data_IF_898712767198
#
_entry.id   IF_898712767198
#
_cell.length_a   1.000
_cell.length_b   1.000
_cell.length_c   1.000
_cell.angle_alpha   90.00
_cell.angle_beta   90.00
_cell.angle_gamma   90.00
#
_symmetry.space_group_name_H-M   'P 1'
#
loop_
_entity.id
_entity.type
_entity.pdbx_description
1 polymer ?
#
# COMPACT_ATOMS: atom_id res chain seq x y z
N UNK A 1 19.34 -16.23 -59.81
CA UNK A 1 19.85 -17.40 -59.08
C UNK A 1 18.75 -18.17 -58.16
N UNK A 2 18.09 -19.53 -58.43
CA UNK A 2 17.29 -19.76 -57.70
C UNK A 2 17.86 -20.24 -56.39
N UNK A 3 16.99 -20.04 -55.25
CA UNK A 3 17.79 -20.63 -54.15
C UNK A 3 17.56 -21.97 -54.18
N UNK A 4 18.63 -22.54 -53.33
CA UNK A 4 19.05 -24.21 -53.46
C UNK A 4 17.90 -24.80 -52.30
N UNK A 5 17.40 -25.81 -53.40
CA UNK A 5 16.52 -26.67 -52.47
C UNK A 5 16.99 -26.97 -50.87
N UNK A 6 15.72 -26.29 -49.96
CA UNK A 6 16.23 -26.87 -48.38
C UNK A 6 16.80 -28.08 -48.33
N UNK A 7 18.02 -28.25 -47.67
CA UNK A 7 18.50 -29.79 -47.00
C UNK A 7 17.35 -30.36 -46.14
N UNK A 8 17.33 -31.68 -46.87
CA UNK A 8 16.52 -32.26 -45.67
C UNK A 8 17.46 -33.05 -44.71
N UNK A 9 17.10 -31.70 -43.44
CA UNK A 9 17.73 -32.02 -42.39
C UNK A 9 17.05 -33.31 -41.58
N UNK A 10 17.95 -33.95 -41.19
CA UNK A 10 17.03 -35.60 -40.41
C UNK A 10 16.21 -35.25 -39.32
N UNK A 11 15.16 -35.26 -39.00
CA UNK A 11 14.69 -34.94 -37.55
C UNK A 11 15.52 -35.32 -36.48
N UNK A 12 15.93 -34.68 -35.28
CA UNK A 12 16.87 -35.15 -34.39
C UNK A 12 15.83 -35.67 -33.65
N UNK A 13 16.10 -37.00 -32.83
CA UNK A 13 15.20 -37.80 -32.05
C UNK A 13 15.21 -36.67 -30.81
N UNK A 14 13.59 -36.50 -30.00
CA UNK A 14 13.78 -36.21 -29.01
C UNK A 14 14.72 -36.65 -27.94
N UNK A 15 15.39 -36.77 -26.55
CA UNK A 15 16.08 -37.60 -25.42
C UNK A 15 14.46 -37.87 -24.69
N UNK A 16 14.70 -38.86 -24.24
CA UNK A 16 13.90 -39.73 -23.36
C UNK A 16 12.98 -39.02 -22.40
N UNK A 17 11.76 -38.88 -22.31
CA UNK A 17 10.91 -37.97 -21.60
C UNK A 17 10.78 -36.37 -21.74
N UNK A 18 11.37 -36.20 -23.52
CA UNK A 18 10.53 -34.74 -24.00
C UNK A 18 10.22 -35.29 -24.92
N UNK A 19 9.00 -34.00 -25.48
CA UNK A 19 8.34 -34.36 -26.49
C UNK A 19 8.17 -32.74 -27.19
N UNK A 20 7.39 -32.72 -28.03
CA UNK A 20 6.81 -31.51 -28.63
C UNK A 20 5.56 -30.65 -27.70
N UNK A 21 4.98 -31.31 -26.87
CA UNK A 21 3.80 -31.43 -25.86
C UNK A 21 4.62 -30.96 -24.14
N UNK A 22 5.96 -31.61 -24.09
CA UNK A 22 6.49 -31.52 -23.07
C UNK A 22 8.01 -31.36 -23.18
N UNK A 23 8.42 -30.08 -23.76
CA UNK A 23 9.88 -29.72 -23.93
C UNK A 23 10.66 -29.41 -22.81
N UNK A 24 9.90 -29.24 -21.52
CA UNK A 24 10.89 -29.06 -20.24
C UNK A 24 9.89 -30.15 -19.17
N UNK A 25 10.66 -31.29 -18.53
CA UNK A 25 9.85 -31.70 -17.45
C UNK A 25 9.38 -30.53 -16.57
N UNK A 26 7.93 -30.56 -16.51
CA UNK A 26 7.17 -29.93 -15.58
C UNK A 26 5.74 -30.75 -14.71
N UNK A 27 5.46 -29.72 -13.91
CA UNK A 27 4.18 -30.40 -13.04
C UNK A 27 3.60 -29.31 -12.38
N UNK A 28 2.58 -28.61 -12.61
CA UNK A 28 1.84 -28.57 -13.89
C UNK A 28 2.43 -29.20 -15.52
N UNK A 29 2.18 -29.12 -16.34
CA UNK A 29 2.84 -29.25 -17.48
C UNK A 29 3.10 -28.12 -18.06
N UNK A 30 3.78 -27.79 -19.28
CA UNK A 30 3.63 -26.23 -20.12
C UNK A 30 2.87 -26.55 -20.55
N UNK A 31 2.24 -25.31 -20.70
CA UNK A 31 0.89 -24.53 -21.83
C UNK A 31 0.65 -23.40 -21.82
N UNK A 32 0.16 -23.30 -23.58
CA UNK A 32 0.68 -22.21 -24.11
C UNK A 32 -0.98 -21.75 -24.26
N UNK A 33 -1.61 -20.71 -23.50
CA UNK A 33 -2.80 -19.82 -23.91
C UNK A 33 -3.02 -19.08 -25.14
N UNK A 34 -3.90 -20.08 -26.03
CA UNK A 34 -4.03 -19.75 -27.47
C UNK A 34 -4.78 -18.65 -27.73
N UNK A 35 -4.99 -17.97 -26.40
CA UNK A 35 -5.54 -16.71 -26.97
C UNK A 35 -4.53 -15.16 -26.46
N UNK A 36 -4.21 -15.25 -25.54
CA UNK A 36 -2.92 -14.61 -24.96
C UNK A 36 -1.76 -14.53 -25.70
N UNK A 37 -1.20 -15.61 -25.83
CA UNK A 37 -0.15 -16.60 -26.05
C UNK A 37 0.69 -16.17 -24.79
N UNK A 38 0.49 -16.84 -23.53
CA UNK A 38 1.63 -16.40 -22.68
C UNK A 38 1.54 -18.69 -22.32
N UNK A 39 2.79 -18.48 -21.82
CA UNK A 39 3.17 -19.47 -22.08
C UNK A 39 2.97 -20.02 -19.86
N UNK A 40 2.84 -21.01 -19.51
CA UNK A 40 2.86 -21.48 -17.87
C UNK A 40 3.35 -22.43 -17.91
N UNK A 41 3.76 -23.16 -17.06
CA UNK A 41 4.53 -23.92 -16.13
C UNK A 41 5.69 -24.53 -15.42
N UNK A 42 5.45 -25.12 -14.44
CA UNK A 42 6.18 -25.37 -13.65
C UNK A 42 7.34 -26.65 -13.84
N UNK A 43 8.66 -25.76 -13.81
CA UNK A 43 9.41 -26.99 -14.52
C UNK A 43 10.02 -27.91 -12.89
N UNK A 44 10.52 -29.00 -12.97
CA UNK A 44 10.93 -29.76 -12.09
C UNK A 44 12.21 -30.14 -11.63
N UNK A 45 13.42 -29.81 -12.87
CA UNK A 45 14.34 -30.27 -12.94
C UNK A 45 14.80 -29.02 -13.50
N UNK A 46 16.59 -28.78 -12.76
CA UNK A 46 17.07 -27.70 -13.30
C UNK A 46 17.85 -27.96 -14.27
N UNK A 47 18.42 -27.36 -14.97
CA UNK A 47 18.98 -27.18 -16.74
C UNK A 47 18.72 -25.94 -17.17
N UNK A 48 19.04 -26.16 -18.53
CA UNK A 48 19.11 -25.29 -19.53
C UNK A 48 18.55 -25.91 -20.64
N UNK A 49 17.49 -25.43 -21.26
CA UNK A 49 16.16 -25.83 -21.89
C UNK A 49 16.35 -25.19 -23.53
N UNK A 50 16.30 -25.63 -24.37
CA UNK A 50 15.76 -24.90 -25.47
C UNK A 50 14.59 -25.29 -25.95
N UNK A 51 13.66 -24.30 -26.25
CA UNK A 51 12.17 -24.56 -26.68
C UNK A 51 12.19 -23.74 -28.34
N UNK A 52 11.41 -24.26 -28.97
CA UNK A 52 11.02 -24.33 -30.36
C UNK A 52 9.23 -23.74 -29.76
N UNK A 53 8.72 -22.58 -30.38
CA UNK A 53 7.41 -21.77 -30.46
C UNK A 53 6.91 -21.53 -32.20
N UNK A 54 6.08 -22.67 -32.40
CA UNK A 54 5.46 -22.24 -33.77
C UNK A 54 4.51 -21.92 -33.79
N UNK A 55 4.37 -20.82 -34.63
CA UNK A 55 3.05 -19.84 -34.62
C UNK A 55 2.44 -20.54 -36.03
N UNK A 56 1.25 -20.90 -36.55
CA UNK A 56 0.85 -21.17 -38.30
C UNK A 56 -0.05 -20.05 -37.74
N UNK A 57 -0.50 -19.11 -38.94
CA UNK A 57 -1.39 -18.42 -39.58
C UNK A 57 -2.21 -18.87 -40.56
N UNK A 58 -3.60 -19.02 -40.47
CA UNK A 58 -4.29 -19.69 -41.63
C UNK A 58 -5.24 -18.81 -42.04
N UNK A 59 -5.79 -18.50 -43.13
CA UNK A 59 -6.92 -17.86 -43.70
C UNK A 59 -7.84 -19.07 -45.11
N UNK A 60 -9.14 -19.22 -43.74
CA UNK A 60 -10.30 -20.05 -45.22
C UNK A 60 -9.43 -21.10 -44.81
N UNK A 61 -9.21 -22.40 -43.61
CA UNK A 61 -8.38 -23.00 -43.54
C UNK A 61 -7.25 -23.63 -44.60
N UNK A 62 -6.49 -22.62 -45.52
CA UNK A 62 -5.40 -22.62 -45.94
C UNK A 62 -4.46 -22.09 -44.98
N UNK A 63 -2.94 -22.20 -44.65
CA UNK A 63 -1.89 -22.48 -44.13
C UNK A 63 -1.07 -21.23 -44.99
N UNK A 64 -1.20 -19.90 -44.66
CA UNK A 64 -0.57 -19.18 -44.68
C UNK A 64 1.14 -18.67 -44.57
N UNK A 65 1.28 -19.03 -43.57
CA UNK A 65 2.50 -18.74 -42.78
C UNK A 65 2.74 -19.02 -41.60
N UNK A 66 3.78 -19.90 -41.20
CA UNK A 66 4.56 -20.17 -40.18
C UNK A 66 5.83 -19.56 -39.64
N UNK A 67 6.05 -18.90 -38.12
CA UNK A 67 6.85 -17.91 -37.73
C UNK A 67 7.31 -18.64 -36.59
N UNK A 68 8.63 -19.36 -36.56
CA UNK A 68 9.43 -20.61 -35.25
C UNK A 68 10.33 -19.35 -34.32
N UNK A 69 10.39 -19.06 -33.26
CA UNK A 69 11.06 -18.81 -32.47
C UNK A 69 12.00 -19.86 -31.43
N UNK A 70 12.77 -19.58 -30.94
CA UNK A 70 13.75 -20.33 -30.05
C UNK A 70 13.81 -19.47 -29.22
N UNK A 71 13.82 -20.02 -27.93
CA UNK A 71 14.34 -19.37 -26.45
C UNK A 71 14.95 -20.57 -25.75
N UNK A 72 15.65 -19.48 -24.68
CA UNK A 72 16.32 -20.60 -23.86
C UNK A 72 16.05 -20.12 -22.20
N UNK A 73 15.74 -21.34 -21.78
CA UNK A 73 14.98 -21.07 -20.52
C UNK A 73 15.79 -22.18 -19.21
N UNK A 74 16.63 -21.05 -18.77
CA UNK A 74 17.47 -21.50 -17.67
C UNK A 74 16.82 -21.78 -16.67
N UNK A 75 16.69 -23.01 -15.85
CA UNK A 75 16.00 -23.57 -14.93
C UNK A 75 17.21 -23.80 -13.99
N UNK A 76 16.54 -22.97 -12.70
CA UNK A 76 17.54 -22.77 -11.31
C UNK A 76 17.01 -23.75 -10.32
N UNK A 77 17.49 -24.28 -9.04
CA UNK A 77 16.94 -24.82 -8.33
C UNK A 77 17.17 -23.71 -7.12
N UNK A 78 16.41 -23.50 -6.30
CA UNK A 78 16.50 -22.45 -5.27
C UNK A 78 16.54 -23.55 -4.02
N UNK A 79 17.81 -23.41 -3.70
CA UNK A 79 18.01 -24.49 -2.31
C UNK A 79 19.27 -23.21 -1.48
N UNK A 80 19.00 -22.81 -0.32
CA UNK A 80 17.45 -22.67 0.34
C UNK A 80 16.28 -22.23 -0.04
N UNK A 81 15.41 -22.74 0.43
CA UNK A 81 13.99 -21.89 -0.41
C UNK A 81 13.87 -20.09 0.26
N UNK A 82 13.76 -19.38 -0.19
CA UNK A 82 13.91 -17.90 -0.14
C UNK A 82 12.42 -17.42 0.00
N UNK A 83 12.27 -16.90 1.15
CA UNK A 83 10.78 -16.33 1.59
C UNK A 83 11.02 -15.26 1.81
N UNK A 84 10.34 -14.17 0.33
CA UNK A 84 10.02 -13.00 0.94
C UNK A 84 8.96 -12.43 2.08
N UNK A 85 9.45 -11.50 3.52
CA UNK A 85 8.30 -12.07 4.07
C UNK A 85 8.22 -10.42 4.65
N UNK A 86 7.63 -8.96 4.14
CA UNK A 86 6.95 -8.07 4.92
C UNK A 86 6.41 -7.95 6.02
N UNK A 87 6.95 -7.76 7.22
CA UNK A 87 5.69 -8.20 8.62
C UNK A 87 5.00 -6.82 8.20
N UNK A 88 3.75 -8.12 8.97
CA UNK A 88 2.70 -6.88 9.13
C UNK A 88 2.80 -5.71 10.15
N UNK A 89 2.16 -4.57 10.08
CA UNK A 89 2.40 -3.45 11.19
C UNK A 89 1.14 -4.01 11.80
N UNK A 90 1.46 -3.01 12.85
CA UNK A 90 0.08 -2.98 13.87
C UNK A 90 -0.66 -2.18 13.41
N UNK A 91 -0.93 -1.34 12.47
CA UNK A 91 -1.60 -0.80 11.88
C UNK A 91 -1.24 -0.34 10.22
N UNK A 92 -2.04 -0.32 9.21
CA UNK A 92 -2.00 -0.18 7.99
C UNK A 92 -1.91 1.27 7.67
N UNK A 93 -2.71 2.16 8.56
CA UNK A 93 -3.35 3.77 8.72
C UNK A 93 -2.20 4.85 9.59
N UNK A 94 -1.62 5.73 8.88
CA UNK A 94 -0.62 6.98 9.34
C UNK A 94 -0.86 8.41 8.69
N UNK A 95 -0.43 9.35 9.97
CA UNK A 95 -0.69 10.55 9.42
C UNK A 95 0.45 10.98 8.31
N UNK A 96 0.20 12.23 7.24
CA UNK A 96 1.41 12.47 6.60
C UNK A 96 2.37 13.09 7.62
N UNK A 97 3.54 12.89 7.54
CA UNK A 97 4.75 13.78 7.97
C UNK A 97 5.41 12.31 9.28
N UNK A 98 4.65 11.44 9.36
CA UNK A 98 4.84 10.14 10.27
C UNK A 98 6.01 9.31 9.55
N UNK A 99 6.89 8.93 10.40
CA UNK A 99 8.59 8.13 9.90
C UNK A 99 7.51 6.60 10.70
N UNK A 100 7.65 5.94 9.27
CA UNK A 100 7.19 4.55 9.49
C UNK A 100 8.37 4.03 9.47
N UNK A 101 8.40 2.87 10.51
CA UNK A 101 9.37 1.75 10.88
C UNK A 101 9.05 0.54 10.21
N UNK A 102 9.75 -0.11 8.99
CA UNK A 102 9.50 -1.46 8.55
C UNK A 102 10.32 -2.71 8.81
N UNK A 103 9.43 -3.32 8.77
CA UNK A 103 10.13 -4.97 9.90
C UNK A 103 9.80 -6.14 8.67
N UNK A 104 11.03 -7.14 8.43
CA UNK A 104 10.74 -7.98 7.71
C UNK A 104 11.04 -9.62 8.39
N UNK A 105 10.69 -10.62 8.31
CA UNK A 105 11.27 -12.11 8.67
C UNK A 105 11.08 -13.40 7.70
N UNK A 106 11.73 -12.60 6.66
CA UNK A 106 12.34 -13.20 5.65
C UNK A 106 13.03 -14.15 5.66
N UNK A 107 12.89 -15.50 4.96
CA UNK A 107 14.08 -16.41 5.28
C UNK A 107 14.60 -16.81 4.13
N UNK A 108 15.73 -17.11 4.43
CA UNK A 108 16.71 -17.35 3.72
C UNK A 108 17.42 -15.74 2.44
N UNK A 109 16.60 -15.03 3.58
CA UNK A 109 17.52 -13.78 2.73
C UNK A 109 18.67 -13.62 2.78
N UNK A 110 19.31 -12.84 2.12
CA UNK A 110 21.01 -12.43 1.91
C UNK A 110 21.02 -10.73 2.07
N UNK A 111 19.75 -10.84 0.78
CA UNK A 111 20.06 -9.17 0.67
C UNK A 111 18.43 -8.83 0.48
N UNK A 112 18.22 -7.60 1.04
CA UNK A 112 16.72 -7.03 0.98
C UNK A 112 16.68 -6.05 0.15
N UNK A 113 15.80 -5.47 -0.38
CA UNK A 113 15.60 -4.71 -1.54
C UNK A 113 14.02 -3.77 -0.84
N UNK A 114 13.53 -2.82 -0.33
CA UNK A 114 12.12 -2.51 -0.19
C UNK A 114 12.05 -1.21 -1.55
N UNK A 115 10.86 -1.34 -1.71
CA UNK A 115 10.05 -0.37 -2.63
C UNK A 115 9.07 0.32 -2.28
N UNK A 116 9.29 1.27 -1.53
CA UNK A 116 7.95 2.09 -0.88
C UNK A 116 6.89 3.06 -1.71
N UNK A 117 7.05 2.43 -2.76
CA UNK A 117 5.54 2.40 -3.77
C UNK A 117 5.20 3.80 -3.95
N UNK A 118 6.02 5.00 -3.92
CA UNK A 118 5.89 6.66 -4.28
C UNK A 118 5.80 6.76 -5.68
N UNK A 119 4.55 7.07 -6.50
CA UNK A 119 4.71 6.96 -7.82
C UNK A 119 5.49 8.33 -8.15
N UNK A 120 6.04 7.49 -10.08
CA UNK A 120 7.22 8.24 -10.10
C UNK A 120 8.27 8.72 -9.63
N UNK A 121 8.84 8.14 -8.64
CA UNK A 121 10.45 8.15 -7.96
C UNK A 121 10.81 6.65 -8.20
N UNK A 122 11.95 6.19 -8.31
CA UNK A 122 12.41 5.26 -8.51
C UNK A 122 14.23 5.13 -6.86
N UNK A 123 13.69 6.68 -6.28
CA UNK A 123 14.64 6.46 -5.14
C UNK A 123 14.34 6.50 -3.94
N UNK A 124 12.90 5.86 -3.91
CA UNK A 124 12.26 5.54 -2.75
C UNK A 124 12.20 4.36 -2.29
N UNK A 125 13.56 3.69 -2.59
CA UNK A 125 14.12 2.20 -1.95
C UNK A 125 15.19 2.09 -0.72
N UNK A 126 15.11 1.38 -0.05
CA UNK A 126 16.26 0.99 1.25
C UNK A 126 16.52 -0.58 0.94
N UNK A 127 17.93 -0.72 1.52
CA UNK A 127 18.73 -2.01 1.34
C UNK A 127 18.41 -2.30 2.99
N UNK A 128 18.06 -1.56 3.71
CA UNK A 128 18.39 -1.67 5.40
C UNK A 128 17.46 -3.22 5.26
N UNK A 129 17.85 -4.09 6.81
CA UNK A 129 16.93 -4.89 7.54
C UNK A 129 15.24 -4.49 8.07
N UNK A 130 15.38 -2.92 8.73
CA UNK A 130 15.01 -2.83 9.18
C UNK A 130 14.53 -0.77 8.83
N UNK A 131 14.06 -0.73 7.62
CA UNK A 131 14.41 0.74 7.26
C UNK A 131 13.19 1.59 7.98
N UNK A 132 13.18 3.12 7.65
CA UNK A 132 12.13 3.84 8.07
C UNK A 132 12.18 4.84 7.16
N UNK A 133 10.30 5.28 6.35
CA UNK A 133 10.01 5.80 5.27
C UNK A 133 8.89 7.12 5.61
N UNK A 134 8.96 8.14 5.16
CA UNK A 134 8.07 9.22 5.65
C UNK A 134 7.45 9.66 3.86
N UNK A 135 6.11 9.17 3.78
CA UNK A 135 5.54 9.51 2.39
C UNK A 135 5.41 10.98 2.74
N UNK A 136 5.74 11.49 1.28
CA UNK A 136 5.69 13.15 0.81
C UNK A 136 4.22 13.07 1.04
N UNK A 137 3.10 12.65 0.91
CA UNK A 137 1.83 12.58 0.47
C UNK A 137 0.76 12.13 0.58
N UNK A 138 -0.56 12.46 0.98
CA UNK A 138 -1.40 11.56 1.38
C UNK A 138 -1.72 10.71 -0.02
N UNK A 139 -2.07 9.29 0.41
CA UNK A 139 -2.57 8.24 -0.37
C UNK A 139 -2.93 7.28 0.14
N UNK A 140 -2.48 6.15 -1.01
CA UNK A 140 -2.42 4.75 -0.62
C UNK A 140 -1.10 3.99 -1.40
N UNK A 141 -0.05 3.51 -0.88
CA UNK A 141 1.33 3.04 -1.28
C UNK A 141 1.26 1.34 -1.29
N UNK A 142 1.76 0.49 -2.45
CA UNK A 142 2.27 -0.54 -2.07
C UNK A 142 3.66 -0.86 -1.75
N UNK A 143 4.00 -0.96 -0.61
CA UNK A 143 5.06 -1.06 0.15
C UNK A 143 5.47 -2.84 -0.68
N UNK A 144 6.68 -3.27 -1.31
CA UNK A 144 6.87 -4.27 -1.74
C UNK A 144 8.44 -4.48 -1.10
N UNK A 145 8.71 -5.71 -0.37
CA UNK A 145 9.93 -6.37 -0.43
C UNK A 145 10.53 -7.43 -0.90
N UNK A 146 11.55 -7.27 -1.85
CA UNK A 146 11.90 -8.25 -2.22
C UNK A 146 13.10 -9.13 -1.73
N UNK A 147 13.30 -10.19 -1.25
CA UNK A 147 14.22 -11.29 -0.67
C UNK A 147 15.45 -11.53 -1.70
N UNK A 148 16.34 -11.20 -2.09
CA UNK A 148 17.75 -11.34 -2.77
C UNK A 148 17.50 -11.13 -4.14
N UNK A 149 17.03 -9.64 -4.31
CA UNK A 149 16.53 -9.35 -5.86
C UNK A 149 17.72 -9.29 -6.79
N UNK A 150 19.22 -9.76 -6.60
CA UNK A 150 20.05 -10.17 -7.59
C UNK A 150 20.47 -11.77 -8.52
N UNK A 151 19.95 -11.99 -7.38
CA UNK A 151 19.57 -13.79 -7.11
C UNK A 151 18.54 -14.82 -8.15
N UNK A 152 18.77 -15.75 -8.87
CA UNK A 152 18.03 -15.89 -9.46
C UNK A 152 16.78 -16.61 -8.65
N UNK A 153 16.99 -16.93 -7.54
CA UNK A 153 15.79 -17.31 -6.68
C UNK A 153 15.62 -15.86 -5.77
N UNK A 154 15.06 -14.94 -6.06
CA UNK A 154 14.50 -13.82 -5.28
C UNK A 154 12.94 -14.02 -5.36
N UNK A 155 12.26 -13.53 -4.33
CA UNK A 155 11.17 -13.39 -3.71
C UNK A 155 10.59 -12.54 -3.37
N UNK A 156 9.25 -12.40 -3.43
CA UNK A 156 8.52 -11.12 -3.05
C UNK A 156 7.08 -11.02 -2.24
N UNK A 157 7.07 -10.00 -2.01
CA UNK A 157 5.89 -9.89 -0.39
C UNK A 157 5.37 -8.04 -0.82
N UNK A 158 4.29 -8.07 -0.60
CA UNK A 158 3.84 -6.78 -0.42
C UNK A 158 2.76 -6.10 0.38
N UNK A 159 2.48 -5.29 0.72
CA UNK A 159 2.15 -4.97 2.06
C UNK A 159 1.39 -3.31 1.43
N UNK A 160 -0.33 -3.00 1.50
CA UNK A 160 -0.17 -1.73 1.28
C UNK A 160 -0.69 -0.95 2.24
N UNK A 161 -0.47 0.44 2.67
CA UNK A 161 -0.74 1.76 3.40
C UNK A 161 -1.25 2.52 2.95
N UNK A 162 -1.90 3.44 4.07
CA UNK A 162 -2.60 4.11 3.64
C UNK A 162 -2.28 5.67 4.54
N UNK A 163 -1.75 6.55 4.18
CA UNK A 163 -1.72 7.86 5.04
C UNK A 163 -2.91 8.85 4.29
N UNK A 164 -3.18 9.64 5.54
CA UNK A 164 -4.00 10.63 5.64
C UNK A 164 -3.86 11.95 5.94
N UNK A 165 -4.24 12.76 6.03
CA UNK A 165 -4.02 14.22 6.35
C UNK A 165 -5.22 14.02 7.39
N UNK A 166 -4.94 15.15 9.07
CA UNK A 166 -5.03 15.02 9.92
C UNK A 166 -6.59 16.43 9.41
N UNK A 167 -8.08 16.09 10.27
CA UNK A 167 -8.56 16.66 9.86
C UNK A 167 -8.29 18.15 10.22
N UNK A 168 -8.49 19.22 9.62
CA UNK A 168 -8.32 20.65 9.95
C UNK A 168 -10.25 21.13 10.54
N UNK A 169 -9.13 20.85 11.91
CA UNK A 169 -10.69 21.20 13.32
C UNK A 169 -10.76 22.33 13.73
N UNK A 170 -11.80 23.06 13.62
CA UNK A 170 -11.94 24.23 14.24
C UNK A 170 -12.91 24.40 15.01
N UNK A 171 -12.93 25.10 15.96
CA UNK A 171 -14.45 25.39 17.34
C UNK A 171 -14.75 26.49 16.91
N UNK A 172 -16.28 26.31 17.06
CA UNK A 172 -16.63 27.33 16.72
C UNK A 172 -17.87 27.89 17.72
N UNK A 173 -18.18 29.32 18.13
CA UNK A 173 -19.05 30.03 18.74
C UNK A 173 -19.78 30.07 18.28
N UNK A 174 -21.19 29.55 18.06
CA UNK A 174 -22.71 29.48 17.62
C UNK A 174 -23.88 30.87 18.63
N UNK A 175 -23.59 30.87 20.20
CA UNK A 175 -24.18 31.14 20.85
C UNK A 175 -23.25 31.80 22.22
N UNK A 176 -23.23 32.56 23.00
CA UNK A 176 -22.65 32.99 24.27
C UNK A 176 -23.72 33.37 25.18
N UNK A 177 -24.40 32.94 26.31
CA UNK A 177 -25.19 33.65 27.40
C UNK A 177 -24.97 33.75 28.79
N UNK A 178 -25.36 34.28 29.46
CA UNK A 178 -25.52 34.20 31.34
C UNK A 178 -26.64 33.68 31.29
N UNK A 179 -26.70 32.32 31.64
CA UNK A 179 -27.71 31.34 32.65
C UNK A 179 -27.59 31.28 33.91
N UNK A 180 -28.84 32.08 34.87
CA UNK A 180 -28.60 31.89 35.85
C UNK A 180 -27.19 32.62 36.63
N UNK A 181 -26.84 33.61 36.29
CA UNK A 181 -25.60 33.85 36.74
C UNK A 181 -24.41 33.93 36.65
N UNK A 182 -24.44 32.08 35.13
CA UNK A 182 -23.49 31.47 35.21
C UNK A 182 -22.70 31.66 33.32
N UNK A 183 -21.37 31.71 32.95
CA UNK A 183 -21.60 32.01 31.85
C UNK A 183 -21.68 30.69 30.78
N UNK A 184 -22.48 30.34 29.94
CA UNK A 184 -22.83 29.42 28.69
C UNK A 184 -22.26 29.67 27.68
N UNK A 185 -22.00 28.25 26.76
CA UNK A 185 -21.39 29.00 25.46
C UNK A 185 -21.88 27.46 24.76
N UNK A 186 -23.22 27.52 23.80
CA UNK A 186 -23.25 27.08 22.69
C UNK A 186 -22.02 26.81 21.71
N UNK A 187 -21.55 26.01 22.17
CA UNK A 187 -19.98 25.67 20.97
C UNK A 187 -20.30 24.51 20.01
N UNK A 188 -19.35 24.18 18.90
CA UNK A 188 -19.81 23.46 17.89
C UNK A 188 -18.58 22.87 17.63
N UNK A 189 -18.16 21.68 16.52
CA UNK A 189 -16.41 21.66 15.99
C UNK A 189 -17.25 21.77 14.71
N UNK A 190 -15.99 22.33 13.71
CA UNK A 190 -16.34 22.71 12.02
C UNK A 190 -15.21 21.70 11.74
N UNK A 191 -15.42 20.87 10.65
CA UNK A 191 -14.12 19.74 9.72
C UNK A 191 -15.03 18.94 8.96
N UNK A 192 -13.96 18.43 7.97
CA UNK A 192 -14.29 17.34 7.24
C UNK A 192 -14.42 16.05 8.11
N UNK A 193 -15.89 15.60 8.76
CA UNK A 193 -15.84 14.61 9.39
C UNK A 193 -16.80 13.49 8.69
N UNK A 194 -16.05 12.46 8.71
CA UNK A 194 -16.86 10.99 7.84
C UNK A 194 -17.11 10.44 9.38
N UNK A 195 -18.03 9.00 9.13
CA UNK A 195 -18.47 8.01 10.25
C UNK A 195 -17.33 7.22 10.76
N UNK A 196 -16.25 7.58 10.14
CA UNK A 196 -15.06 7.00 11.12
C UNK A 196 -14.24 8.22 12.24
N UNK A 197 -14.50 9.28 12.33
CA UNK A 197 -14.17 10.34 13.35
C UNK A 197 -14.72 10.19 14.01
N UNK A 198 -13.59 10.39 15.51
CA UNK A 198 -14.03 10.18 16.75
C UNK A 198 -13.70 11.48 17.46
N UNK A 199 -14.99 12.08 17.79
CA UNK A 199 -14.66 13.32 18.31
C UNK A 199 -14.45 13.62 19.97
N UNK A 200 -13.74 14.29 20.38
CA UNK A 200 -13.48 14.06 21.83
C UNK A 200 -13.54 15.82 22.69
N UNK A 201 -14.64 15.99 23.63
CA UNK A 201 -14.38 17.70 23.67
C UNK A 201 -14.10 17.29 25.71
N UNK A 202 -12.99 18.01 25.82
CA UNK A 202 -13.04 18.12 27.22
C UNK A 202 -13.14 19.90 27.90
N UNK A 203 -14.12 19.67 28.56
CA UNK A 203 -15.06 21.45 29.41
C UNK A 203 -13.99 21.25 30.62
N UNK A 204 -13.06 21.50 30.92
CA UNK A 204 -12.33 21.99 32.21
C UNK A 204 -13.09 22.56 33.01
N UNK A 205 -13.41 22.70 34.07
CA UNK A 205 -14.83 23.32 34.91
C UNK A 205 -15.49 23.61 34.26
N UNK A 206 -16.20 22.85 33.90
CA UNK A 206 -17.73 23.26 32.63
C UNK A 206 -18.61 22.28 32.68
N UNK A 207 -20.01 21.99 32.31
CA UNK A 207 -21.15 21.35 32.78
C UNK A 207 -21.78 21.13 31.57
N UNK A 208 -21.27 19.83 30.66
CA UNK A 208 -21.19 18.72 30.88
C UNK A 208 -19.30 18.60 30.99
N UNK A 209 -18.81 18.00 31.85
CA UNK A 209 -17.21 18.10 31.62
C UNK A 209 -16.45 17.01 30.53
N UNK A 210 -17.27 16.53 30.01
CA UNK A 210 -17.00 16.40 27.95
C UNK A 210 -18.10 15.82 27.50
N UNK A 211 -18.29 16.03 26.23
CA UNK A 211 -18.71 15.39 24.54
C UNK A 211 -17.95 14.56 24.09
N UNK A 212 -18.77 13.59 23.35
CA UNK A 212 -18.36 13.19 21.60
C UNK A 212 -19.10 13.54 20.73
N UNK A 213 -19.84 14.58 20.60
CA UNK A 213 -21.31 15.54 19.55
C UNK A 213 -20.22 16.35 19.03
N UNK A 214 -20.33 16.37 17.77
CA UNK A 214 -19.82 17.47 16.95
C UNK A 214 -20.11 18.73 17.66
N UNK A 215 -21.67 18.59 18.18
CA UNK A 215 -22.53 20.14 18.78
C UNK A 215 -22.66 19.71 20.30
N UNK A 216 -21.90 19.79 20.93
CA UNK A 216 -22.12 19.87 22.48
C UNK A 216 -23.72 20.27 22.67
N UNK A 217 -23.93 20.96 22.50
CA UNK A 217 -25.01 22.22 23.26
C UNK A 217 -24.60 23.33 24.22
N UNK A 218 -24.92 23.80 25.31
CA UNK A 218 -25.03 24.63 25.80
C UNK A 218 -24.01 23.89 27.09
N UNK A 219 -22.82 24.65 27.37
CA UNK A 219 -22.02 24.30 28.52
C UNK A 219 -21.45 25.48 29.47
N UNK A 220 -22.05 25.18 30.29
CA UNK A 220 -21.73 26.25 31.55
C UNK A 220 -21.04 26.32 32.53
N UNK A 221 -20.06 27.35 32.81
CA UNK A 221 -18.66 27.61 33.57
C UNK A 221 -18.50 28.10 35.00
N UNK A 222 -18.81 27.60 35.98
CA UNK A 222 -18.98 28.66 37.39
C UNK A 222 -18.02 29.22 38.04
N UNK A 223 -17.09 29.22 37.35
CA UNK A 223 -15.38 30.08 37.55
C UNK A 223 -15.34 30.82 36.72
N UNK A 224 -15.40 31.89 36.42
CA UNK A 224 -14.42 32.71 35.47
C UNK A 224 -13.03 32.60 34.78
N UNK A 225 -12.77 32.06 36.13
CA UNK A 225 -10.96 32.20 36.12
C UNK A 225 -10.21 31.02 35.68
N UNK A 226 -10.52 30.17 35.74
CA UNK A 226 -10.31 28.32 35.87
C UNK A 226 -10.27 27.34 34.18
N UNK A 227 -11.41 27.76 33.22
CA UNK A 227 -11.88 26.81 32.33
C UNK A 227 -10.89 26.58 31.04
N UNK A 228 -10.84 25.93 30.51
CA UNK A 228 -10.84 25.47 29.15
C UNK A 228 -11.48 24.89 28.57
N UNK A 229 -11.55 24.89 27.18
CA UNK A 229 -12.23 24.08 26.70
C UNK A 229 -11.49 23.46 25.41
N UNK A 230 -11.51 21.97 24.63
CA UNK A 230 -10.00 21.12 24.00
C UNK A 230 -11.10 20.52 23.67
N UNK A 231 -11.81 20.68 21.92
CA UNK A 231 -11.77 19.62 21.46
C UNK A 231 -10.78 18.73 20.95
N UNK A 232 -11.09 17.52 20.30
CA UNK A 232 -9.81 16.54 19.85
C UNK A 232 -10.55 15.58 19.10
N UNK A 233 -10.27 15.90 17.66
CA UNK A 233 -11.30 15.04 16.61
C UNK A 233 -9.44 13.91 15.89
N UNK A 234 -10.41 12.39 16.25
CA UNK A 234 -9.10 11.26 15.34
C UNK A 234 -9.70 10.21 14.51
N UNK A 235 -8.99 10.63 13.61
CA UNK A 235 -9.29 10.19 12.45
C UNK A 235 -8.48 9.14 11.37
N UNK A 236 -8.95 8.12 11.39
CA UNK A 236 -7.47 6.69 10.85
C UNK A 236 -5.99 6.85 11.69
N UNK A 237 -6.05 7.17 12.93
CA UNK A 237 -4.93 6.99 13.46
C UNK A 237 -4.70 8.67 13.65
N UNK A 238 -5.06 9.63 12.86
CA UNK A 238 -4.54 10.99 13.16
C UNK A 238 -5.25 11.72 13.83
N UNK A 239 -4.41 12.64 14.64
CA UNK A 239 -5.17 13.16 15.82
C UNK A 239 -5.04 14.95 15.55
N UNK A 240 -6.12 15.54 15.85
CA UNK A 240 -5.92 16.77 15.50
C UNK A 240 -7.03 17.51 16.75
N UNK A 241 -6.14 18.84 17.43
CA UNK A 241 -6.86 19.63 18.29
C UNK A 241 -6.76 20.76 18.23
N UNK A 242 -8.13 21.12 19.08
CA UNK A 242 -8.36 22.78 18.94
C UNK A 242 -8.17 23.09 20.31
N UNK A 243 -8.17 24.33 21.15
CA UNK A 243 -8.18 24.84 22.40
C UNK A 243 -9.40 26.03 21.96
N UNK A 244 -10.21 26.25 22.53
CA UNK A 244 -10.74 27.68 22.40
C UNK A 244 -10.43 28.40 23.58
N UNK A 245 -10.19 29.28 23.39
CA UNK A 245 -9.56 30.49 24.44
C UNK A 245 -11.03 31.91 24.90
N UNK A 246 -11.66 32.10 25.45
CA UNK A 246 -12.43 33.22 25.60
C UNK A 246 -11.75 33.48 26.46
N UNK A 247 -11.97 35.37 25.76
CA UNK A 247 -11.31 36.70 26.34
C UNK A 247 -12.69 37.17 26.89
N UNK A 248 -13.42 37.46 28.17
CA UNK A 248 -14.38 38.00 28.24
C UNK A 248 -14.44 39.62 27.77
N UNK A 249 -15.79 40.10 27.14
CA UNK A 249 -15.02 41.47 26.77
C UNK A 249 -15.07 42.54 28.00
N UNK A 250 -14.28 43.77 27.64
CA UNK A 250 -13.98 44.46 29.32
C UNK A 250 -14.92 45.14 29.22
N UNK A 251 -15.78 44.55 30.73
CA UNK A 251 -16.78 45.54 31.31
C UNK A 251 -16.95 46.99 30.61
N UNK A 252 -17.61 47.23 30.20
CA UNK A 252 -18.18 48.64 29.95
C UNK A 252 -18.10 49.73 31.10
N UNK A 253 -17.17 50.72 31.36
CA UNK A 253 -16.78 51.48 32.42
C UNK A 253 -18.29 52.51 32.26
N UNK A 254 -19.14 51.53 33.74
CA UNK A 254 -20.28 52.30 33.74
C UNK A 254 -20.14 53.94 34.29
N UNK A 255 -20.50 54.70 33.37
CA UNK A 255 -20.25 56.31 33.74
C UNK A 255 -21.72 56.87 33.64
#
# INVERSE_FOLDING_TARGET
>A
PQPLPASTFNDIPWSPGFGAMDPIPSAPPFEIDAATGAITGFPTAPGAYVIGICVSEYRDGELLSTVMRDFQLNVVMCDPTIISAAQPQSTDQYCIGETIEFFENSIGAQELLWDFGVPGTDTDISFEEAPTFTYPDTGTYEVILIANPSWPCADTSSQVFYIYEPIDLEIELNDFACLNGVEAFDLSVDGAFTGSTNITWTFAGGLPASSNLTSPGWVTFANEENWNVTAVAEHYGCVSNQTFDWVAPADPIAN
#
